data_IF_482285814563
#
_entry.id   IF_482285814563
#
_cell.length_a   1.000
_cell.length_b   1.000
_cell.length_c   1.000
_cell.angle_alpha   90.00
_cell.angle_beta   90.00
_cell.angle_gamma   90.00
#
_symmetry.space_group_name_H-M   'P 1'
#
loop_
_entity.id
_entity.type
_entity.pdbx_description
1 polymer ?
#
# COMPACT_ATOMS: atom_id res chain seq x y z
N UNK A 1 20.56 -6.17 6.26
CA UNK A 1 19.83 -5.54 5.75
C UNK A 1 18.49 -5.97 6.22
N UNK A 2 17.69 -4.68 6.53
CA UNK A 2 16.45 -5.54 7.16
C UNK A 2 15.74 -5.94 5.89
N UNK A 3 15.57 -7.22 5.51
CA UNK A 3 14.53 -7.58 4.50
C UNK A 3 13.05 -7.05 4.86
N UNK A 4 12.71 -6.35 4.02
CA UNK A 4 11.14 -6.27 4.13
C UNK A 4 10.37 -7.68 3.56
N UNK A 5 9.02 -7.70 3.97
CA UNK A 5 8.50 -9.13 4.39
C UNK A 5 7.29 -8.42 5.10
N UNK A 6 6.24 -9.22 4.60
CA UNK A 6 4.71 -9.53 4.76
C UNK A 6 4.58 -9.62 6.14
N UNK A 7 5.67 -10.65 7.09
CA UNK A 7 5.20 -11.00 8.02
C UNK A 7 6.61 -11.28 8.71
N UNK A 8 6.95 -10.68 9.79
CA UNK A 8 8.50 -11.10 10.80
C UNK A 8 8.48 -11.99 11.31
N UNK A 9 9.47 -12.64 10.81
CA UNK A 9 9.74 -13.93 11.10
C UNK A 9 11.01 -14.48 11.71
N UNK A 10 11.24 -14.71 13.01
CA UNK A 10 12.15 -15.24 13.74
C UNK A 10 12.41 -16.51 13.80
N UNK A 11 13.77 -17.32 13.26
CA UNK A 11 14.12 -18.67 13.93
C UNK A 11 15.45 -18.49 13.39
N UNK A 12 16.03 -19.72 14.45
CA UNK A 12 17.64 -20.11 14.29
C UNK A 12 17.74 -20.77 12.74
N UNK A 13 19.11 -21.27 12.81
CA UNK A 13 19.59 -21.61 11.52
C UNK A 13 19.24 -23.53 11.29
N UNK A 14 19.15 -23.84 12.79
CA UNK A 14 18.41 -25.74 13.11
C UNK A 14 17.21 -25.49 12.36
N UNK A 15 16.34 -24.42 13.13
CA UNK A 15 15.29 -24.60 12.46
C UNK A 15 15.03 -24.50 11.25
N UNK A 16 15.66 -23.37 10.07
CA UNK A 16 15.83 -23.12 8.85
C UNK A 16 15.76 -24.38 8.24
N UNK A 17 17.09 -25.58 8.82
CA UNK A 17 17.29 -26.70 8.20
C UNK A 17 16.71 -28.01 8.48
N UNK A 18 15.80 -27.34 9.43
CA UNK A 18 14.85 -28.39 9.75
C UNK A 18 13.63 -28.56 8.53
N UNK A 19 13.29 -27.77 8.49
CA UNK A 19 11.99 -27.11 6.86
C UNK A 19 12.29 -28.11 6.24
N UNK A 20 11.17 -28.62 5.60
CA UNK A 20 11.03 -29.11 4.27
C UNK A 20 11.04 -28.38 3.40
N UNK A 21 10.87 -28.56 1.70
CA UNK A 21 11.32 -27.40 1.14
C UNK A 21 9.90 -26.59 0.59
N UNK A 22 8.80 -27.23 1.06
CA UNK A 22 7.23 -26.39 0.88
C UNK A 22 7.66 -25.67 2.30
N UNK A 23 8.18 -25.99 3.41
CA UNK A 23 7.91 -24.54 4.09
C UNK A 23 8.91 -23.82 3.84
N UNK A 24 9.99 -24.40 3.95
CA UNK A 24 11.50 -23.04 2.63
C UNK A 24 10.58 -22.10 2.23
N UNK A 25 10.12 -22.95 0.86
CA UNK A 25 9.15 -21.87 -0.13
C UNK A 25 8.10 -20.66 0.49
N UNK A 26 7.22 -21.44 1.43
CA UNK A 26 6.34 -20.47 2.09
C UNK A 26 6.95 -19.15 3.12
N UNK A 27 8.31 -19.80 3.28
CA UNK A 27 9.24 -18.49 4.01
C UNK A 27 9.74 -17.44 3.24
N UNK A 28 10.32 -18.14 2.39
CA UNK A 28 11.24 -17.31 1.11
C UNK A 28 9.90 -16.38 0.67
N UNK A 29 8.86 -16.69 0.11
CA UNK A 29 7.47 -15.99 -0.26
C UNK A 29 7.03 -15.00 0.61
N UNK A 30 7.53 -15.03 1.80
CA UNK A 30 7.20 -13.92 2.90
C UNK A 30 8.10 -12.60 2.63
N UNK A 31 9.39 -12.77 1.84
CA UNK A 31 10.15 -12.05 2.04
C UNK A 31 10.95 -11.51 0.47
N UNK A 32 10.47 -12.26 -0.24
CA UNK A 32 11.08 -12.23 -1.83
C UNK A 32 10.37 -10.85 -2.39
N UNK A 33 10.86 -10.30 -3.49
CA UNK A 33 10.07 -9.01 -3.79
C UNK A 33 8.90 -9.01 -4.53
N UNK A 34 8.93 -9.98 -5.14
CA UNK A 34 7.42 -10.95 -5.65
C UNK A 34 6.72 -11.68 -4.91
N UNK A 35 5.47 -11.73 -3.88
CA UNK A 35 4.97 -12.69 -3.09
C UNK A 35 3.02 -12.32 -3.87
N UNK A 36 2.58 -13.60 -3.17
CA UNK A 36 1.23 -13.43 -3.39
C UNK A 36 0.47 -13.90 -1.98
N UNK A 37 -0.81 -12.40 -2.49
CA UNK A 37 -1.47 -11.92 -1.12
C UNK A 37 -2.89 -12.38 -1.69
N UNK A 38 -3.98 -12.46 -0.87
CA UNK A 38 -5.05 -11.96 -0.80
C UNK A 38 -5.36 -10.53 -0.40
N UNK A 39 -5.53 -9.90 -1.73
CA UNK A 39 -5.90 -8.18 -1.72
C UNK A 39 -7.06 -7.38 -2.22
N UNK A 40 -7.65 -6.41 -1.57
CA UNK A 40 -8.62 -5.97 -2.57
C UNK A 40 -8.25 -5.28 -4.04
N UNK A 41 -8.77 -5.09 -4.88
CA UNK A 41 -8.04 -5.12 -6.04
C UNK A 41 -8.97 -4.34 -7.28
N UNK A 42 -9.07 -2.99 -7.66
CA UNK A 42 -10.04 -2.59 -8.56
C UNK A 42 -10.29 -3.73 -9.82
N UNK A 43 -11.41 -4.14 -9.65
CA UNK A 43 -11.95 -5.37 -10.93
C UNK A 43 -12.92 -4.74 -11.64
N UNK A 44 -12.69 -4.70 -12.77
CA UNK A 44 -13.18 -4.19 -13.98
C UNK A 44 -14.07 -6.09 -14.74
N UNK A 45 -15.34 -5.81 -14.44
CA UNK A 45 -16.02 -6.84 -14.87
C UNK A 45 -16.18 -6.93 -16.52
N UNK A 46 -16.17 -5.85 -17.21
CA UNK A 46 -16.38 -5.70 -18.52
C UNK A 46 -14.98 -5.96 -19.16
N UNK A 47 -13.80 -5.13 -18.57
CA UNK A 47 -12.85 -6.01 -19.46
C UNK A 47 -12.15 -7.01 -18.56
N UNK A 48 -12.98 -7.68 -17.49
CA UNK A 48 -12.21 -9.09 -16.71
C UNK A 48 -10.90 -9.09 -16.36
N UNK A 49 -10.56 -8.22 -15.91
CA UNK A 49 -9.23 -7.72 -15.32
C UNK A 49 -8.93 -6.94 -14.15
N UNK A 50 -8.03 -6.83 -13.45
CA UNK A 50 -7.56 -6.24 -12.59
C UNK A 50 -6.97 -4.63 -13.13
N UNK A 51 -7.54 -4.03 -12.31
CA UNK A 51 -7.07 -2.59 -12.52
C UNK A 51 -5.81 -1.81 -11.80
N UNK A 52 -4.99 -0.88 -12.43
CA UNK A 52 -3.81 -0.18 -11.11
C UNK A 52 -4.82 0.72 -10.83
N UNK A 53 -4.27 1.52 -9.88
CA UNK A 53 -5.28 2.67 -9.10
C UNK A 53 -4.98 4.17 -9.82
N UNK A 54 -3.67 3.83 -11.09
CA UNK A 54 -3.77 5.48 -12.14
C UNK A 54 -4.72 4.96 -13.52
N UNK A 55 -5.17 3.37 -13.44
CA UNK A 55 -5.74 2.80 -14.36
C UNK A 55 -7.73 3.50 -14.27
N UNK A 56 -8.42 3.81 -12.91
CA UNK A 56 -9.27 4.16 -12.57
C UNK A 56 -9.39 5.79 -12.12
N UNK A 57 -10.43 6.39 -12.79
CA UNK A 57 -10.91 7.54 -12.27
C UNK A 57 -12.21 7.58 -12.25
N UNK A 58 -12.45 8.28 -10.96
CA UNK A 58 -14.09 8.66 -10.77
C UNK A 58 -14.96 7.16 -10.69
N UNK A 59 -14.38 5.88 -10.60
CA UNK A 59 -14.90 4.71 -10.19
C UNK A 59 -14.99 3.94 -11.98
N UNK A 60 -14.56 4.81 -12.26
CA UNK A 60 -14.35 4.14 -14.00
C UNK A 60 -12.95 3.74 -14.61
N UNK A 61 -13.10 2.69 -15.39
CA UNK A 61 -12.00 2.72 -16.21
C UNK A 61 -11.30 3.52 -17.32
N UNK A 62 -10.44 4.10 -16.87
CA UNK A 62 -9.70 5.00 -18.01
C UNK A 62 -9.94 4.21 -19.09
N UNK A 63 -9.62 3.02 -19.94
CA UNK A 63 -9.88 2.80 -20.91
C UNK A 63 -11.36 2.07 -20.69
N UNK A 64 -12.49 2.59 -21.64
CA UNK A 64 -13.22 2.10 -22.06
C UNK A 64 -14.44 2.91 -21.44
N UNK A 65 -14.22 3.76 -20.14
CA UNK A 65 -15.11 4.20 -19.11
C UNK A 65 -15.97 3.02 -18.45
N UNK A 66 -15.98 1.77 -18.19
CA UNK A 66 -16.71 0.83 -17.19
C UNK A 66 -16.09 0.84 -15.70
N UNK A 67 -17.56 0.62 -15.30
CA UNK A 67 -17.75 0.41 -14.06
C UNK A 67 -16.71 -0.63 -13.06
N UNK A 68 -16.42 0.38 -11.97
CA UNK A 68 -15.18 -0.44 -11.28
C UNK A 68 -15.68 -0.65 -9.96
N UNK A 69 -15.50 -2.01 -9.61
CA UNK A 69 -15.81 -2.70 -8.07
C UNK A 69 -14.84 -3.10 -7.58
N UNK A 70 -14.68 -2.60 -6.22
CA UNK A 70 -13.77 -2.99 -5.12
C UNK A 70 -13.71 -5.20 -5.11
N UNK A 71 -12.91 -5.90 -5.10
CA UNK A 71 -13.00 -7.48 -5.23
C UNK A 71 -11.76 -7.79 -4.24
N UNK A 72 -11.91 -9.06 -3.41
CA UNK A 72 -10.98 -9.21 -2.86
C UNK A 72 -10.24 -10.50 -4.00
N UNK A 73 -9.21 -10.49 -4.35
CA UNK A 73 -8.73 -11.53 -4.73
C UNK A 73 -7.24 -11.95 -4.59
N UNK A 74 -7.05 -13.20 -4.79
CA UNK A 74 -5.60 -13.56 -4.61
C UNK A 74 -4.51 -12.86 -5.83
N UNK A 75 -3.87 -12.16 -5.58
CA UNK A 75 -3.01 -11.83 -6.58
C UNK A 75 -1.53 -11.40 -6.65
N UNK A 76 -0.51 -11.32 -7.52
CA UNK A 76 1.17 -11.46 -7.11
C UNK A 76 0.49 -9.64 -7.07
N UNK A 77 1.63 -9.18 -6.17
CA UNK A 77 2.26 -8.03 -5.84
C UNK A 77 3.86 -8.07 -5.72
N UNK A 78 4.49 -6.69 -6.43
CA UNK A 78 5.46 -6.37 -6.00
C UNK A 78 5.86 -5.53 -4.86
N UNK A 79 7.08 -5.52 -4.22
CA UNK A 79 7.43 -5.46 -3.48
C UNK A 79 7.98 -3.83 -3.21
N UNK A 80 7.18 -2.69 -4.13
CA UNK A 80 8.36 -1.23 -4.39
C UNK A 80 7.74 -0.44 -3.04
N UNK A 81 7.49 -1.00 -1.79
CA UNK A 81 7.67 -0.33 -0.62
C UNK A 81 8.82 -0.91 -0.10
N UNK A 82 9.49 -1.99 -0.20
CA UNK A 82 11.30 -1.91 0.17
C UNK A 82 12.02 -1.28 -0.30
N UNK A 83 12.14 -0.59 -1.59
CA UNK A 83 13.17 0.58 -1.83
C UNK A 83 12.33 2.19 -1.95
N UNK A 84 11.10 2.28 -0.93
CA UNK A 84 10.39 3.32 -0.80
C UNK A 84 11.76 4.80 -0.26
N UNK A 85 12.49 4.10 0.49
CA UNK A 85 13.38 5.38 1.23
C UNK A 85 14.51 5.77 0.24
N UNK A 86 14.79 4.49 0.05
CA UNK A 86 15.95 4.92 -1.12
C UNK A 86 15.57 5.55 -2.83
N UNK A 87 14.56 5.79 -3.24
CA UNK A 87 13.71 6.33 -4.61
C UNK A 87 13.90 7.66 -3.69
N UNK A 88 13.23 7.96 -2.49
CA UNK A 88 13.27 9.48 -1.86
C UNK A 88 14.81 9.87 -1.91
N UNK A 89 15.81 9.14 -1.35
CA UNK A 89 17.46 9.64 -1.03
C UNK A 89 17.87 9.68 -2.62
N UNK A 90 17.15 9.04 -3.56
CA UNK A 90 18.14 9.29 -5.05
C UNK A 90 17.61 10.35 -5.55
N UNK A 91 16.15 11.06 -5.33
CA UNK A 91 15.52 12.13 -5.82
C UNK A 91 16.94 13.24 -6.02
N UNK A 92 17.18 13.52 -4.56
CA UNK A 92 18.06 14.97 -4.67
C UNK A 92 19.47 14.72 -5.72
N UNK A 93 19.70 13.17 -5.99
CA UNK A 93 20.80 12.85 -6.98
C UNK A 93 20.69 13.35 -8.90
N UNK A 94 19.39 13.37 -8.47
CA UNK A 94 18.65 13.47 -10.36
C UNK A 94 18.35 15.35 -10.39
N UNK A 95 18.83 15.45 -12.24
CA UNK A 95 18.92 16.93 -12.66
C UNK A 95 17.03 16.75 -13.18
N UNK A 96 16.48 16.51 -12.19
CA UNK A 96 15.03 16.40 -13.03
C UNK A 96 14.03 18.22 -11.85
N UNK A 97 13.05 18.28 -13.11
CA UNK A 97 12.79 19.17 -12.05
C UNK A 97 12.05 19.49 -10.56
N UNK A 98 11.82 20.47 -10.03
CA UNK A 98 11.51 20.33 -8.66
C UNK A 98 9.92 19.89 -8.27
N UNK A 99 9.49 20.26 -9.32
CA UNK A 99 7.60 19.87 -9.46
C UNK A 99 7.53 18.42 -9.57
N UNK A 100 8.43 17.83 -10.80
CA UNK A 100 8.20 16.26 -10.17
C UNK A 100 8.88 15.29 -9.53
N UNK A 101 10.05 16.12 -8.66
CA UNK A 101 10.28 15.22 -7.66
C UNK A 101 9.43 15.76 -6.40
N UNK A 102 8.57 16.77 -6.20
CA UNK A 102 7.62 17.04 -5.75
C UNK A 102 6.28 15.72 -5.52
N UNK A 103 6.16 15.54 -6.98
CA UNK A 103 5.03 14.65 -7.26
C UNK A 103 5.57 13.49 -6.78
N UNK A 104 6.41 12.83 -6.47
CA UNK A 104 7.19 11.68 -6.34
C UNK A 104 7.39 11.73 -4.94
N UNK A 105 7.87 12.51 -4.01
CA UNK A 105 7.82 12.64 -3.19
C UNK A 105 6.15 12.82 -2.30
N UNK A 106 5.70 13.16 -2.20
CA UNK A 106 3.94 12.69 -2.63
C UNK A 106 3.30 11.73 -2.47
N UNK A 107 3.78 10.93 -3.71
CA UNK A 107 3.54 9.67 -4.24
C UNK A 107 3.70 8.88 -3.09
N UNK A 108 4.84 8.67 -2.97
CA UNK A 108 5.38 8.01 -2.11
C UNK A 108 5.23 8.28 -0.49
N UNK A 109 4.99 9.59 0.27
CA UNK A 109 4.42 9.82 1.21
C UNK A 109 5.04 9.62 2.49
N UNK A 110 6.29 9.64 2.71
CA UNK A 110 6.93 9.35 4.06
C UNK A 110 6.06 10.03 4.99
N UNK A 111 6.53 9.16 5.97
CA UNK A 111 6.11 10.11 7.64
C UNK A 111 6.45 9.21 8.47
N UNK A 112 6.82 9.93 9.20
CA UNK A 112 6.94 9.46 10.81
C UNK A 112 6.34 9.40 12.04
N UNK A 113 5.61 8.30 12.44
CA UNK A 113 4.58 8.41 13.63
C UNK A 113 4.99 7.57 15.09
N UNK A 114 3.69 7.22 15.32
CA UNK A 114 3.65 6.10 16.36
C UNK A 114 3.03 5.04 16.02
N UNK A 115 3.50 3.69 16.14
CA UNK A 115 2.63 2.61 16.16
C UNK A 115 2.16 2.50 17.38
N UNK A 116 0.34 2.77 18.15
CA UNK A 116 0.11 2.78 19.56
C UNK A 116 -0.96 1.40 19.48
N UNK A 117 -0.72 0.77 20.85
CA UNK A 117 -1.50 -0.32 20.93
C UNK A 117 -2.45 0.27 21.78
N UNK A 118 -4.00 -0.01 21.81
CA UNK A 118 -4.82 0.52 22.83
C UNK A 118 -5.76 -1.04 23.12
N UNK A 119 -5.62 -1.33 24.21
CA UNK A 119 -6.58 -2.47 24.59
C UNK A 119 -8.07 -2.65 24.56
N UNK A 120 -8.38 -3.50 24.19
CA UNK A 120 -9.51 -3.82 23.88
C UNK A 120 -10.80 -4.29 25.24
N UNK A 121 -11.70 -3.55 25.35
CA UNK A 121 -12.46 -3.49 27.08
C UNK A 121 -13.35 -5.55 26.98
N UNK A 122 -13.28 -5.94 27.96
CA UNK A 122 -13.08 -7.10 28.25
C UNK A 122 -12.67 -8.36 26.96
N UNK A 123 -11.95 -8.33 26.20
CA UNK A 123 -10.96 -8.82 25.26
C UNK A 123 -9.24 -9.11 25.45
N UNK A 124 -8.35 -10.34 25.36
CA UNK A 124 -6.85 -10.13 25.26
C UNK A 124 -6.36 -9.46 24.42
N UNK A 125 -7.39 -8.71 23.43
CA UNK A 125 -7.11 -7.98 21.87
C UNK A 125 -6.63 -6.78 21.99
N UNK A 126 -5.58 -5.91 20.83
CA UNK A 126 -5.35 -4.70 21.29
C UNK A 126 -4.94 -3.76 19.69
N UNK A 127 -6.10 -3.18 19.74
CA UNK A 127 -6.40 -2.42 18.02
C UNK A 127 -4.96 -1.46 17.91
N UNK A 128 -4.41 -1.75 17.23
CA UNK A 128 -3.02 -1.36 15.89
C UNK A 128 -4.02 -0.15 15.96
N UNK A 129 -3.02 1.23 16.24
CA UNK A 129 -3.46 2.27 15.25
C UNK A 129 -1.28 3.25 14.97
N UNK A 130 -1.81 3.64 13.60
CA UNK A 130 -0.60 4.53 13.28
C UNK A 130 -0.72 5.86 13.34
N UNK A 131 -0.25 6.90 13.97
CA UNK A 131 -0.25 8.44 14.12
C UNK A 131 0.62 9.03 13.85
N UNK A 132 0.72 10.31 13.11
CA UNK A 132 1.51 10.98 13.34
C UNK A 132 1.60 12.29 14.39
N UNK A 133 0.29 11.92 15.09
CA UNK A 133 0.68 13.07 16.06
C UNK A 133 0.23 12.64 17.54
N UNK A 134 1.11 11.58 17.84
CA UNK A 134 1.23 10.86 19.58
C UNK A 134 0.50 11.97 20.48
N UNK A 135 1.13 13.32 20.60
CA UNK A 135 0.75 14.27 21.27
C UNK A 135 -0.04 14.55 21.57
N UNK A 136 -1.40 14.33 20.39
CA UNK A 136 -2.94 14.51 21.10
C UNK A 136 -3.03 13.16 21.86
N UNK A 137 -3.15 12.52 21.92
CA UNK A 137 -3.45 11.15 22.49
C UNK A 137 -4.07 11.28 23.89
N UNK A 138 -4.28 12.24 24.41
CA UNK A 138 -4.80 12.95 25.66
C UNK A 138 -6.43 13.30 25.05
N UNK A 139 -6.25 13.76 24.33
CA UNK A 139 -7.27 14.18 23.75
C UNK A 139 -8.42 13.18 23.15
N UNK A 140 -7.74 11.70 22.27
CA UNK A 140 -8.76 10.83 21.79
C UNK A 140 -9.91 10.55 23.17
N UNK A 141 -11.22 10.87 22.10
CA UNK A 141 -12.37 10.38 22.76
C UNK A 141 -13.09 9.71 22.05
N UNK A 142 -12.86 9.10 20.54
CA UNK A 142 -13.21 7.76 19.88
C UNK A 142 -12.25 7.15 18.87
N UNK A 143 -12.58 5.75 18.92
CA UNK A 143 -11.60 4.82 17.80
C UNK A 143 -12.75 4.93 16.89
N UNK A 144 -12.32 4.90 15.45
CA UNK A 144 -12.84 4.37 14.01
C UNK A 144 -11.74 3.50 13.13
N UNK A 145 -12.14 2.49 12.95
CA UNK A 145 -12.47 1.10 12.16
C UNK A 145 -12.59 1.42 10.66
N UNK A 146 -11.96 0.88 9.60
CA UNK A 146 -12.20 1.25 8.65
C UNK A 146 -13.61 -0.17 8.33
N UNK A 147 -14.57 0.00 7.54
CA UNK A 147 -16.26 -0.91 7.27
C UNK A 147 -15.49 -2.27 6.98
N UNK A 148 -14.42 -2.39 6.33
CA UNK A 148 -13.34 -3.72 5.79
C UNK A 148 -12.62 -4.53 6.49
N UNK A 149 -12.50 -3.59 7.79
CA UNK A 149 -11.18 -4.36 8.72
C UNK A 149 -11.63 -5.85 9.09
N UNK A 150 -10.66 -6.57 9.68
CA UNK A 150 -10.97 -7.79 9.49
C UNK A 150 -11.90 -8.33 10.95
N UNK A 151 -11.54 -7.06 12.21
CA UNK A 151 -12.30 -7.30 13.10
C UNK A 151 -13.67 -6.54 13.63
N UNK A 152 -14.05 -5.72 12.29
CA UNK A 152 -15.74 -5.74 12.46
C UNK A 152 -16.79 -6.42 13.69
N UNK A 153 -16.87 -7.70 12.66
CA UNK A 153 -17.57 -8.84 13.10
C UNK A 153 -17.60 -9.05 14.58
N UNK A 154 -16.37 -9.01 14.86
CA UNK A 154 -15.86 -9.54 16.48
C UNK A 154 -15.84 -8.91 17.23
N UNK A 155 -15.46 -7.53 17.03
CA UNK A 155 -15.90 -5.66 17.93
C UNK A 155 -17.66 -5.26 17.64
N UNK A 156 -18.40 -6.26 16.80
CA UNK A 156 -20.00 -5.35 17.02
C UNK A 156 -20.56 -6.43 18.13
N UNK A 157 -21.48 -5.87 18.99
CA UNK A 157 -21.92 -5.91 19.77
C UNK A 157 -23.28 -6.67 19.13
N UNK A 158 -23.91 -7.65 19.73
CA UNK A 158 -24.97 -8.22 19.02
C UNK A 158 -26.17 -7.27 18.76
N UNK A 159 -26.38 -6.11 19.46
CA UNK A 159 -27.86 -5.74 18.75
C UNK A 159 -27.21 -4.31 18.25
N UNK A 160 -25.80 -4.33 17.74
CA UNK A 160 -25.20 -3.21 16.97
C UNK A 160 -25.38 -4.17 15.65
N UNK A 161 -25.26 -5.40 15.17
CA UNK A 161 -24.98 -5.99 14.06
C UNK A 161 -25.77 -5.92 12.81
N UNK A 162 -27.23 -5.61 13.18
CA UNK A 162 -27.74 -5.22 11.85
C UNK A 162 -27.51 -3.99 11.13
N UNK A 163 -27.29 -2.66 11.90
CA UNK A 163 -27.19 -2.10 11.81
C UNK A 163 -25.75 -1.95 10.66
N UNK A 164 -24.40 -2.43 11.39
CA UNK A 164 -23.20 -2.25 10.94
C UNK A 164 -22.75 -3.37 9.78
N UNK A 165 -23.70 -4.23 9.46
CA UNK A 165 -24.02 -4.85 8.65
C UNK A 165 -24.67 -3.95 7.35
N UNK A 166 -25.56 -3.23 7.44
CA UNK A 166 -26.63 -2.22 6.30
C UNK A 166 -25.36 -1.37 6.40
N UNK A 167 -24.59 -0.71 7.33
CA UNK A 167 -23.37 0.43 6.72
C UNK A 167 -22.28 0.01 5.69
N UNK A 168 -22.19 -1.47 6.37
CA UNK A 168 -20.82 -2.08 5.65
C UNK A 168 -21.40 -2.39 4.32
N UNK A 169 -22.44 -2.94 3.95
CA UNK A 169 -23.00 -3.26 2.54
C UNK A 169 -23.47 -1.99 1.44
N UNK A 170 -23.66 -0.11 2.61
CA UNK A 170 -23.53 0.28 1.64
C UNK A 170 -21.80 1.27 1.28
N UNK A 171 -21.08 0.77 2.46
CA UNK A 171 -19.57 1.62 2.04
C UNK A 171 -18.88 0.65 1.10
N UNK A 172 -19.24 -0.79 0.65
CA UNK A 172 -18.62 -1.26 -0.38
C UNK A 172 -19.47 -1.29 -1.83
N UNK A 173 -20.71 0.19 -1.46
CA UNK A 173 -20.68 0.56 -3.45
C UNK A 173 -19.59 1.93 -3.53
N UNK A 174 -18.94 2.23 -2.60
CA UNK A 174 -18.03 3.69 -2.93
C UNK A 174 -16.69 2.95 -2.97
N UNK A 175 -15.95 4.00 -3.93
CA UNK A 175 -14.70 4.14 -4.10
C UNK A 175 -13.66 4.23 -3.35
N UNK A 176 -12.55 3.78 -2.61
CA UNK A 176 -11.46 4.87 -1.98
C UNK A 176 -11.43 5.91 -2.12
N UNK A 177 -11.50 6.11 -3.47
CA UNK A 177 -11.25 7.91 -4.02
C UNK A 177 -12.77 8.89 -3.69
N UNK A 178 -13.55 7.88 -4.05
CA UNK A 178 -14.58 8.56 -3.71
C UNK A 178 -14.75 9.28 -2.15
N UNK A 179 -14.56 7.98 -1.30
CA UNK A 179 -14.44 8.34 0.40
C UNK A 179 -13.59 9.43 0.72
N UNK A 180 -12.38 9.32 -0.03
CA UNK A 180 -11.47 10.42 0.44
C UNK A 180 -11.50 11.78 -0.17
N UNK A 181 -12.27 11.77 -0.82
CA UNK A 181 -12.57 13.12 -1.75
C UNK A 181 -13.96 13.87 -1.22
N UNK A 182 -14.96 12.83 -0.61
CA UNK A 182 -15.81 13.38 0.28
C UNK A 182 -15.97 13.96 1.47
N UNK A 183 -15.55 15.22 1.71
CA UNK A 183 -14.87 15.65 3.43
C UNK A 183 -16.31 16.18 3.60
N UNK A 184 -17.26 16.39 3.25
CA UNK A 184 -18.08 17.09 3.61
C UNK A 184 -19.37 15.83 4.69
N UNK A 185 -19.53 14.78 4.20
CA UNK A 185 -20.51 13.77 4.60
C UNK A 185 -19.54 13.07 5.94
N UNK A 186 -20.97 13.21 7.21
CA UNK A 186 -20.38 12.47 7.98
C UNK A 186 -21.44 11.13 8.52
N UNK A 187 -20.88 10.13 8.19
CA UNK A 187 -20.83 8.78 8.00
C UNK A 187 -20.48 7.96 9.03
N UNK A 188 -21.18 6.61 10.03
CA UNK A 188 -20.59 5.59 10.43
C UNK A 188 -21.90 5.04 11.60
N UNK A 189 -21.22 3.67 12.32
CA UNK A 189 -22.30 3.44 13.00
C UNK A 189 -21.13 2.71 13.80
N UNK A 190 -21.54 2.77 15.43
CA UNK A 190 -21.01 2.01 16.65
C UNK A 190 -21.09 0.85 16.53
N UNK A 191 -19.78 0.17 16.49
CA UNK A 191 -19.67 -1.11 17.41
C UNK A 191 -20.40 -1.97 18.86
N UNK A 192 -20.27 -1.06 19.10
CA UNK A 192 -20.92 -1.07 20.68
C UNK A 192 -19.60 -1.72 21.50
N UNK A 193 -18.47 -1.91 21.55
CA UNK A 193 -17.15 -2.18 21.98
C UNK A 193 -16.40 -1.19 22.05
N UNK A 194 -15.57 -0.91 23.27
CA UNK A 194 -15.42 0.39 23.67
C UNK A 194 -13.20 -0.49 23.71
N UNK A 195 -12.78 0.60 23.47
CA UNK A 195 -10.96 0.37 23.17
C UNK A 195 -10.36 1.30 24.68
N UNK A 196 -9.33 1.05 25.36
CA UNK A 196 -8.73 1.87 26.74
C UNK A 196 -7.82 2.91 26.20
N UNK A 197 -7.86 3.86 26.30
CA UNK A 197 -6.73 4.99 26.08
C UNK A 197 -5.81 4.66 27.04
N UNK A 198 -4.55 4.11 26.28
CA UNK A 198 -3.44 3.74 27.27
C UNK A 198 -2.27 4.70 27.73
N UNK A 199 -3.06 6.01 27.72
CA UNK A 199 -2.34 7.17 28.52
C UNK A 199 -2.99 8.01 29.52
N UNK A 200 -4.85 7.36 29.35
CA UNK A 200 -5.70 8.30 30.17
C UNK A 200 -6.64 6.85 30.78
N UNK A 201 -6.26 5.94 30.52
CA UNK A 201 -7.06 4.62 31.07
C UNK A 201 -8.46 5.05 30.70
N UNK A 202 -8.94 5.63 30.54
CA UNK A 202 -10.39 5.79 29.87
C UNK A 202 -11.23 4.90 28.77
N UNK A 203 -12.43 4.24 29.01
CA UNK A 203 -13.08 3.56 27.89
C UNK A 203 -13.52 4.56 27.29
N UNK A 204 -13.04 4.34 25.81
CA UNK A 204 -13.70 5.31 24.97
C UNK A 204 -14.32 4.23 23.51
N UNK A 205 -15.49 4.59 22.80
CA UNK A 205 -15.92 4.17 21.94
C UNK A 205 -15.41 3.85 20.30
N UNK A 206 -15.84 2.39 20.21
CA UNK A 206 -15.00 1.90 18.57
C UNK A 206 -16.24 2.23 17.24
N UNK A 207 -16.15 2.77 16.69
CA UNK A 207 -17.05 3.18 15.33
C UNK A 207 -16.17 3.05 14.21
N UNK A 208 -17.54 2.33 13.51
CA UNK A 208 -16.66 2.05 11.42
C UNK A 208 -17.31 3.26 11.14
N UNK A 209 -16.63 3.68 10.14
CA UNK A 209 -16.62 4.68 9.20
C UNK A 209 -16.16 4.90 7.97
N UNK A 210 -16.46 4.85 6.53
CA UNK A 210 -16.06 4.87 5.24
C UNK A 210 -14.97 6.33 5.58
N UNK A 211 -14.73 7.18 6.15
CA UNK A 211 -13.47 7.70 6.07
C UNK A 211 -12.54 7.16 6.49
N UNK A 212 -12.28 6.17 6.91
CA UNK A 212 -10.95 5.19 7.63
C UNK A 212 -10.85 4.60 6.33
N UNK A 213 -9.53 3.75 5.85
CA UNK A 213 -9.44 2.87 4.50
C UNK A 213 -9.07 1.87 5.39
N UNK A 214 -9.05 0.77 5.20
CA UNK A 214 -8.52 -0.91 5.67
C UNK A 214 -7.20 -0.82 5.13
N UNK A 215 -7.20 -0.13 3.60
CA UNK A 215 -5.79 -0.73 2.94
C UNK A 215 -4.77 0.90 3.48
N UNK A 216 -4.80 1.54 4.53
CA UNK A 216 -3.90 2.57 4.94
C UNK A 216 -3.55 2.71 6.46
N UNK A 217 -2.53 2.49 6.49
CA UNK A 217 -2.01 1.94 7.92
C UNK A 217 -2.52 1.16 8.72
N UNK A 218 -3.09 0.60 9.52
CA UNK A 218 -3.79 -0.15 10.25
C UNK A 218 -5.09 -0.79 10.03
N UNK A 219 -5.95 0.44 9.28
CA UNK A 219 -7.31 0.48 8.87
C UNK A 219 -8.41 0.97 10.20
N UNK A 220 -6.79 1.19 11.26
CA UNK A 220 -7.81 1.45 12.65
C UNK A 220 -7.06 3.10 13.27
N UNK A 221 -8.14 4.37 13.20
CA UNK A 221 -7.39 5.60 14.16
C UNK A 221 -8.01 5.65 15.38
N UNK A 222 -7.03 6.45 15.96
CA UNK A 222 -7.64 7.19 17.44
C UNK A 222 -8.33 8.58 16.35
N UNK A 223 -9.14 8.93 17.17
CA UNK A 223 -10.00 10.15 16.60
C UNK A 223 -9.81 11.14 17.72
N UNK A 224 -9.35 12.08 17.10
CA UNK A 224 -8.99 13.62 18.36
C UNK A 224 -9.89 14.56 17.97
N UNK A 225 -11.32 15.06 18.10
CA UNK A 225 -11.96 15.85 17.72
C UNK A 225 -11.59 17.43 17.93
N UNK A 226 -10.73 17.89 18.98
CA UNK A 226 -10.24 19.02 19.05
C UNK A 226 -9.43 19.75 17.71
N UNK A 227 -8.51 18.66 17.30
CA UNK A 227 -7.09 18.39 16.70
C UNK A 227 -7.32 17.85 15.28
N UNK A 228 -8.53 17.54 14.78
CA UNK A 228 -8.42 17.09 13.23
C UNK A 228 -10.10 17.42 12.76
N UNK A 229 -10.21 17.84 11.98
CA UNK A 229 -11.41 18.55 11.27
C UNK A 229 -12.43 17.49 10.48
N UNK A 230 -12.35 16.09 10.19
CA UNK A 230 -13.10 15.23 9.86
C UNK A 230 -13.68 14.69 11.35
N UNK A 231 -12.55 14.37 12.21
CA UNK A 231 -13.36 13.84 14.00
C UNK A 231 -13.98 15.01 14.71
N UNK A 232 -13.64 15.79 13.95
CA UNK A 232 -14.54 17.05 14.79
C UNK A 232 -16.03 16.99 14.54
N UNK A 233 -16.17 17.10 12.85
CA UNK A 233 -17.74 16.90 12.28
C UNK A 233 -18.59 15.50 12.67
N UNK A 234 -17.52 14.51 12.76
CA UNK A 234 -17.83 13.52 13.45
C UNK A 234 -18.20 13.30 15.12
N UNK A 235 -17.62 13.86 15.93
CA UNK A 235 -17.59 13.89 17.30
C UNK A 235 -19.26 15.04 17.34
N UNK A 236 -18.81 15.67 16.76
CA UNK A 236 -20.45 16.95 16.64
C UNK A 236 -21.57 16.35 15.93
N UNK A 237 -21.63 15.71 15.53
CA UNK A 237 -22.76 14.25 14.52
C UNK A 237 -23.69 13.09 15.72
N UNK A 238 -22.55 13.04 16.36
CA UNK A 238 -22.49 11.88 17.26
C UNK A 238 -22.68 12.18 18.52
N UNK A 239 -22.93 13.58 18.39
CA UNK A 239 -22.67 13.72 20.18
C UNK A 239 -21.66 13.03 21.48
N UNK A 240 -20.55 13.21 20.80
CA UNK A 240 -18.77 12.70 21.49
C UNK A 240 -18.26 14.01 21.85
N UNK A 241 -17.84 13.80 22.70
CA UNK A 241 -16.52 14.51 23.48
C UNK A 241 -15.52 15.02 22.94
N UNK A 242 -15.47 16.64 22.54
CA UNK A 242 -14.19 17.45 22.28
C UNK A 242 -12.91 17.94 23.64
N UNK A 243 -12.32 16.89 23.34
CA UNK A 243 -11.29 17.46 24.42
C UNK A 243 -9.81 18.17 23.93
N UNK A 244 -9.40 19.81 24.19
CA UNK A 244 -8.69 19.92 23.72
C UNK A 244 -7.51 19.78 24.39
N UNK A 245 -6.39 19.52 24.08
CA UNK A 245 -5.08 19.15 23.55
C UNK A 245 -4.08 19.86 23.75
N UNK A 246 -4.21 20.99 22.54
CA UNK A 246 -3.74 22.17 22.53
C UNK A 246 -4.07 23.60 22.15
N UNK A 247 -3.71 24.56 23.21
CA UNK A 247 -4.52 25.78 22.81
C UNK A 247 -4.36 26.89 21.92
N UNK A 248 -5.33 26.98 21.36
CA UNK A 248 -5.35 27.96 20.10
C UNK A 248 -7.52 27.24 19.65
N UNK A 249 -7.83 27.97 18.75
CA UNK A 249 -8.76 28.10 17.99
C UNK A 249 -10.17 28.12 19.00
N UNK A 250 -11.17 28.36 18.16
CA UNK A 250 -12.65 28.47 18.92
C UNK A 250 -13.19 26.99 18.66
N UNK A 251 -13.21 26.11 19.34
CA UNK A 251 -13.69 24.76 19.41
C UNK A 251 -15.08 24.80 19.39
N UNK A 252 -15.95 25.93 19.71
CA UNK A 252 -17.65 26.16 19.42
C UNK A 252 -17.93 25.76 17.91
N UNK A 253 -17.14 26.56 17.02
CA UNK A 253 -16.74 27.06 15.30
C UNK A 253 -16.38 25.29 14.87
N UNK A 254 -15.34 25.57 15.41
CA UNK A 254 -13.97 24.61 14.13
C UNK A 254 -12.90 23.75 15.20
N UNK A 255 -12.58 22.98 14.79
CA UNK A 255 -11.28 22.04 15.06
C UNK A 255 -10.13 22.90 15.03
N UNK A 256 -9.43 22.82 16.13
CA UNK A 256 -7.61 23.38 15.82
C UNK A 256 -7.02 22.58 15.28
N UNK A 257 -6.49 22.52 13.45
CA UNK A 257 -5.93 21.43 13.56
C UNK A 257 -4.12 22.00 13.13
N UNK A 258 -4.36 23.24 13.35
CA UNK A 258 -2.76 23.93 13.55
C UNK A 258 -1.38 23.00 14.21
N UNK A 259 -0.40 22.58 13.71
CA UNK A 259 0.46 21.71 14.48
C UNK A 259 1.23 22.75 14.84
N UNK A 260 0.92 23.73 15.81
CA UNK A 260 1.86 24.26 16.70
C UNK A 260 0.86 24.92 17.13
N UNK A 261 1.56 25.47 18.99
CA UNK A 261 0.74 26.06 20.15
C UNK A 261 1.11 25.15 21.68
N UNK A 262 0.75 25.82 22.44
CA UNK A 262 1.30 24.92 23.98
C UNK A 262 0.05 23.71 23.94
N UNK A 263 0.66 22.74 24.59
CA UNK A 263 0.07 21.59 24.97
C UNK A 263 -0.39 21.96 26.31
N UNK A 264 -2.24 21.61 26.33
CA UNK A 264 -2.92 21.88 27.93
C UNK A 264 -3.85 20.45 28.24
N UNK A 265 -4.33 19.85 29.03
CA UNK A 265 -4.58 18.36 29.52
C UNK A 265 -4.17 17.35 29.01
N UNK A 266 -2.93 17.42 28.95
CA UNK A 266 -1.82 16.20 28.71
C UNK A 266 -0.95 15.57 29.42
N UNK A 267 -1.26 16.04 30.64
CA UNK A 267 -0.44 15.66 31.88
C UNK A 267 1.18 15.88 31.68
N UNK A 268 2.12 15.25 31.68
CA UNK A 268 3.44 15.64 31.57
C UNK A 268 3.79 16.98 29.99
N UNK A 269 3.06 16.22 29.37
CA UNK A 269 3.33 17.58 28.02
C UNK A 269 3.03 18.85 28.15
N UNK A 270 1.53 18.99 29.60
CA UNK A 270 1.40 20.64 29.50
C UNK A 270 2.41 21.35 29.72
N UNK A 271 2.02 22.57 28.90
CA UNK A 271 3.07 23.76 28.79
C UNK A 271 4.27 24.02 27.50
N UNK A 272 5.10 22.65 27.30
CA UNK A 272 5.15 22.36 25.74
C UNK A 272 4.68 22.70 24.83
N UNK A 273 5.68 23.07 23.58
CA UNK A 273 5.16 23.43 22.55
C UNK A 273 5.02 22.12 21.98
N UNK A 274 4.00 21.83 20.65
CA UNK A 274 3.64 20.63 20.28
C UNK A 274 4.99 20.12 19.33
N UNK A 275 5.96 20.77 19.06
CA UNK A 275 7.43 20.34 18.87
C UNK A 275 7.97 19.60 19.57
N UNK A 276 7.92 20.05 20.84
CA UNK A 276 8.79 19.58 21.33
C UNK A 276 7.83 18.06 22.23
N UNK A 277 6.61 18.51 22.14
CA UNK A 277 5.32 17.11 22.57
C UNK A 277 5.45 15.82 21.46
N UNK A 278 5.83 16.30 20.49
CA UNK A 278 5.86 14.75 19.32
C UNK A 278 6.64 14.01 19.59
N UNK A 279 8.43 14.65 19.85
CA UNK A 279 9.67 13.45 20.39
C UNK A 279 9.32 12.83 21.96
N UNK A 280 9.18 13.74 22.45
CA UNK A 280 8.20 12.89 24.08
C UNK A 280 7.93 12.07 24.01
N UNK A 281 7.15 11.94 23.14
CA UNK A 281 5.48 11.02 23.20
C UNK A 281 6.25 9.76 22.20
N UNK A 282 6.99 9.87 21.63
CA UNK A 282 7.48 8.56 21.10
C UNK A 282 8.30 7.48 21.74
N UNK A 283 9.16 9.14 22.96
CA UNK A 283 9.86 8.26 23.18
C UNK A 283 9.31 7.52 24.91
N UNK A 284 8.04 8.01 25.31
CA UNK A 284 7.52 7.93 26.18
C UNK A 284 6.56 6.60 25.76
N UNK A 285 6.16 6.22 24.81
CA UNK A 285 5.11 5.15 23.78
C UNK A 285 6.49 4.02 23.68
N UNK A 286 7.77 3.98 23.76
CA UNK A 286 8.38 3.17 23.59
C UNK A 286 9.41 2.94 24.95
N UNK A 287 9.32 3.09 26.05
CA UNK A 287 9.56 3.04 27.53
C UNK A 287 8.13 2.36 28.13
N UNK A 288 7.44 3.05 27.60
CA UNK A 288 5.95 2.20 28.19
C UNK A 288 5.65 1.14 27.77
N UNK A 289 6.60 0.39 26.71
CA UNK A 289 6.00 -0.36 25.69
C UNK A 289 4.68 -0.60 25.04
N UNK A 290 3.95 0.43 25.00
CA UNK A 290 3.01 0.51 24.53
C UNK A 290 2.63 0.84 22.67
N UNK A 291 4.23 0.60 22.22
CA UNK A 291 4.49 0.75 20.62
C UNK A 291 5.56 1.17 20.18
N UNK A 292 6.09 1.88 18.87
CA UNK A 292 7.11 1.86 18.91
C UNK A 292 7.20 3.41 17.81
N UNK A 293 8.28 3.77 17.54
CA UNK A 293 8.60 5.06 16.55
C UNK A 293 8.41 3.99 15.26
N UNK A 294 7.35 4.43 13.96
CA UNK A 294 7.75 4.12 12.72
C UNK A 294 7.87 5.07 12.05
N UNK A 295 8.54 4.57 10.36
CA UNK A 295 8.48 5.42 9.38
C UNK A 295 7.58 4.26 8.65
N UNK A 296 6.37 5.08 7.92
CA UNK A 296 5.34 4.78 7.25
C UNK A 296 5.43 5.39 6.13
N UNK A 297 4.89 4.47 4.80
CA UNK A 297 4.45 5.67 3.54
C UNK A 297 3.53 5.51 3.10
N UNK A 298 3.01 6.03 2.26
CA UNK A 298 1.67 6.37 1.53
C UNK A 298 1.66 5.41 0.33
N UNK A 299 2.79 5.24 -0.37
CA UNK A 299 3.51 4.01 -1.28
C UNK A 299 2.94 2.67 -1.04
N UNK A 300 2.29 1.50 -2.09
CA UNK A 300 1.71 0.39 -1.80
C UNK A 300 2.40 -0.45 -3.07
N UNK A 301 2.53 -1.63 -2.23
CA UNK A 301 2.88 -2.53 -3.29
C UNK A 301 2.37 -2.46 -4.29
N UNK A 302 3.05 -2.75 -5.30
CA UNK A 302 2.48 -2.93 -6.65
C UNK A 302 1.43 -4.58 -7.19
N UNK A 303 0.01 -4.08 -7.37
CA UNK A 303 -0.59 -5.49 -8.13
C UNK A 303 -0.09 -5.82 -9.49
N UNK A 304 0.67 -6.86 -9.37
CA UNK A 304 1.42 -7.37 -10.10
C UNK A 304 0.82 -8.21 -11.48
N UNK A 305 -0.02 -8.71 -11.23
CA UNK A 305 -1.13 -9.80 -11.93
C UNK A 305 -2.05 -9.02 -13.03
N UNK A 306 -2.23 -9.37 -13.99
CA UNK A 306 -3.24 -9.41 -14.85
C UNK A 306 -4.32 -10.75 -15.57
N UNK A 307 -5.55 -10.73 -15.53
CA UNK A 307 -6.45 -11.54 -16.00
C UNK A 307 -5.84 -11.35 -17.61
N UNK A 308 -5.33 -11.19 -18.74
CA UNK A 308 -5.25 -11.55 -19.85
C UNK A 308 -4.30 -12.46 -20.34
N UNK A 309 -4.46 -12.40 -21.50
CA UNK A 309 -3.28 -13.39 -22.45
C UNK A 309 -1.68 -12.82 -22.17
N UNK A 310 -2.17 -11.42 -23.26
CA UNK A 310 -0.98 -10.41 -23.93
C UNK A 310 -0.30 -10.14 -22.46
N UNK A 311 0.89 -10.43 -22.04
CA UNK A 311 1.64 -9.86 -21.10
C UNK A 311 2.98 -11.33 -21.02
N UNK A 312 4.15 -10.39 -20.18
CA UNK A 312 4.85 -11.72 -19.86
C UNK A 312 4.74 -12.27 -18.48
N UNK A 313 4.58 -13.93 -18.72
CA UNK A 313 4.25 -15.04 -18.51
C UNK A 313 4.79 -15.02 -16.90
N UNK A 314 4.24 -15.36 -15.84
CA UNK A 314 4.67 -15.57 -14.38
C UNK A 314 5.79 -17.05 -14.52
N UNK A 315 6.99 -17.02 -14.29
CA UNK A 315 7.51 -18.21 -14.18
C UNK A 315 7.76 -19.43 -13.54
N UNK A 316 6.39 -19.31 -12.81
CA UNK A 316 6.26 -19.87 -11.97
C UNK A 316 5.26 -20.93 -11.98
N UNK A 317 5.70 -22.38 -11.16
CA UNK A 317 4.61 -23.38 -11.24
C UNK A 317 4.33 -23.60 -9.61
N UNK A 318 2.91 -24.48 -9.25
CA UNK A 318 1.97 -24.19 -8.33
C UNK A 318 2.43 -26.07 -7.95
N UNK A 319 2.91 -25.99 -6.86
CA UNK A 319 2.93 -27.68 -6.41
C UNK A 319 2.36 -27.71 -4.45
N UNK A 320 0.83 -28.34 -4.42
CA UNK A 320 0.17 -28.21 -3.21
C UNK A 320 -0.19 -26.64 -2.43
N UNK A 321 -0.21 -25.56 -3.94
CA UNK A 321 -0.67 -23.97 -3.60
C UNK A 321 0.28 -23.43 -3.23
N UNK A 322 1.68 -23.86 -3.34
CA UNK A 322 3.31 -23.29 -3.16
C UNK A 322 3.37 -23.02 -4.39
N UNK A 323 3.84 -21.83 -4.71
CA UNK A 323 4.65 -21.34 -5.61
C UNK A 323 6.01 -21.64 -5.90
N UNK A 324 6.89 -22.33 -6.80
CA UNK A 324 7.91 -22.52 -7.22
C UNK A 324 8.29 -21.50 -8.04
N UNK A 325 8.98 -21.40 -7.93
CA UNK A 325 9.79 -20.24 -9.53
C UNK A 325 10.66 -21.54 -10.72
N UNK A 326 10.25 -21.41 -11.61
CA UNK A 326 11.17 -22.13 -12.89
C UNK A 326 12.70 -22.06 -12.70
N UNK A 327 13.13 -22.99 -13.10
CA UNK A 327 14.59 -23.09 -12.86
C UNK A 327 15.52 -22.48 -13.96
N UNK A 328 16.30 -21.78 -14.44
CA UNK A 328 17.27 -20.81 -14.91
C UNK A 328 17.19 -21.54 -16.74
N UNK A 329 17.03 -22.83 -16.97
CA UNK A 329 17.46 -23.67 -18.00
C UNK A 329 15.69 -23.89 -18.65
N UNK A 330 14.84 -23.27 -18.08
CA UNK A 330 13.21 -23.76 -18.37
C UNK A 330 12.92 -22.36 -18.56
N UNK A 331 13.29 -21.18 -19.09
CA UNK A 331 13.69 -19.67 -19.36
C UNK A 331 13.66 -19.89 -20.94
N UNK A 332 13.14 -19.36 -21.76
CA UNK A 332 11.88 -18.60 -21.92
C UNK A 332 10.88 -19.27 -21.21
N UNK A 333 9.64 -19.28 -20.53
CA UNK A 333 8.40 -19.56 -20.32
C UNK A 333 7.85 -18.92 -21.49
N UNK A 334 7.34 -19.53 -22.57
CA UNK A 334 6.39 -18.86 -23.77
C UNK A 334 4.73 -19.31 -23.93
N UNK A 335 4.15 -18.17 -23.80
CA UNK A 335 2.92 -18.27 -24.12
C UNK A 335 2.47 -19.09 -24.91
N UNK A 336 1.58 -20.42 -24.71
CA UNK A 336 0.69 -21.05 -25.29
C UNK A 336 0.27 -20.73 -26.24
N UNK A 337 -0.43 -20.94 -27.60
CA UNK A 337 -1.22 -20.49 -28.75
C UNK A 337 -2.46 -20.49 -28.07
N UNK A 338 -3.36 -20.01 -28.28
CA UNK A 338 -4.91 -19.96 -27.77
C UNK A 338 -5.91 -19.47 -28.60
N UNK A 339 -7.16 -20.11 -29.21
CA UNK A 339 -7.83 -19.22 -30.08
C UNK A 339 -8.59 -18.27 -29.38
N UNK A 340 -9.42 -18.09 -28.12
CA UNK A 340 -9.72 -17.02 -27.62
C UNK A 340 -9.51 -16.29 -26.52
N UNK A 341 -8.84 -14.98 -26.54
CA UNK A 341 -8.36 -14.29 -25.71
C UNK A 341 -9.55 -13.51 -24.58
N UNK A 342 -10.73 -13.34 -24.87
CA UNK A 342 -11.89 -12.91 -24.64
C UNK A 342 -11.91 -12.93 -22.73
N UNK A 343 -11.66 -11.65 -22.29
CA UNK A 343 -12.08 -11.92 -20.53
C UNK A 343 -13.77 -12.88 -20.02
N UNK A 344 -13.39 -12.71 -19.03
CA UNK A 344 -14.75 -13.67 -18.36
C UNK A 344 -15.31 -13.06 -17.25
N UNK A 345 -16.26 -12.55 -16.71
CA UNK A 345 -16.96 -11.71 -16.06
C UNK A 345 -16.48 -12.48 -14.43
N UNK A 346 -16.45 -13.75 -14.27
CA UNK A 346 -15.80 -14.47 -13.23
C UNK A 346 -13.99 -13.85 -12.89
N UNK A 347 -13.35 -13.65 -13.84
CA UNK A 347 -12.23 -13.25 -13.81
C UNK A 347 -10.94 -14.43 -14.12
N UNK A 348 -11.74 -15.62 -14.98
CA UNK A 348 -10.62 -16.77 -14.47
C UNK A 348 -10.02 -15.82 -16.28
N UNK A 349 -8.57 -16.06 -15.92
CA UNK A 349 -7.53 -15.70 -17.17
C UNK A 349 -7.53 -16.61 -18.45
N UNK A 350 -7.65 -16.34 -19.23
CA UNK A 350 -7.38 -16.93 -20.57
C UNK A 350 -6.43 -18.01 -20.67
N UNK A 351 -5.50 -18.01 -20.02
CA UNK A 351 -4.54 -19.02 -19.50
C UNK A 351 -5.56 -20.50 -19.13
N UNK A 352 -5.98 -20.11 -17.63
CA UNK A 352 -6.87 -21.20 -17.31
C UNK A 352 -7.54 -21.82 -18.04
N UNK A 353 -7.73 -21.21 -19.73
CA UNK A 353 -8.45 -22.30 -20.87
C UNK A 353 -7.67 -23.22 -21.82
N UNK A 354 -6.49 -23.09 -21.42
CA UNK A 354 -4.76 -23.67 -22.22
C UNK A 354 -4.76 -25.06 -21.41
N UNK A 355 -5.52 -26.33 -22.22
CA UNK A 355 -5.31 -27.57 -21.94
C UNK A 355 -3.68 -28.17 -21.75
N UNK A 356 -2.92 -28.11 -20.59
CA UNK A 356 -1.71 -28.67 -21.06
C UNK A 356 -0.75 -27.41 -20.46
N UNK A 357 -1.20 -26.60 -19.91
CA UNK A 357 -0.62 -25.95 -19.02
C UNK A 357 0.06 -25.75 -18.19
N UNK A 358 1.09 -26.55 -17.80
CA UNK A 358 1.59 -27.35 -16.76
C UNK A 358 3.03 -27.40 -16.78
N UNK A 359 3.77 -27.80 -16.03
CA UNK A 359 5.40 -28.80 -16.40
C UNK A 359 5.29 -30.19 -16.88
N UNK A 360 6.52 -30.46 -17.28
CA UNK A 360 6.25 -31.70 -18.05
C UNK A 360 5.52 -33.01 -16.67
N UNK A 361 5.77 -32.41 -15.34
CA UNK A 361 5.29 -33.57 -14.18
C UNK A 361 3.96 -33.24 -13.99
N UNK A 362 3.34 -32.43 -14.54
CA UNK A 362 1.83 -32.06 -14.82
C UNK A 362 1.63 -31.10 -13.61
N UNK A 363 2.66 -30.01 -12.90
CA UNK A 363 1.98 -28.78 -11.85
C UNK A 363 1.75 -27.76 -12.70
N UNK A 364 0.66 -27.50 -12.57
CA UNK A 364 -0.07 -25.85 -13.19
C UNK A 364 0.73 -24.97 -12.62
N UNK A 365 1.54 -24.60 -14.48
CA UNK A 365 1.65 -22.83 -14.22
C UNK A 365 0.76 -21.79 -13.70
N UNK A 366 1.40 -20.55 -13.15
CA UNK A 366 0.92 -19.39 -13.42
C UNK A 366 -0.54 -18.73 -14.26
N UNK A 367 -1.79 -18.93 -14.06
CA UNK A 367 -2.83 -18.41 -14.93
C UNK A 367 -2.87 -17.14 -15.58
N UNK A 368 -2.64 -16.03 -14.45
CA UNK A 368 -2.17 -14.46 -14.67
C UNK A 368 -0.85 -14.06 -15.17
N UNK A 369 -0.90 -13.21 -16.37
CA UNK A 369 -0.03 -12.60 -16.85
C UNK A 369 0.78 -11.00 -16.09
N UNK A 370 2.20 -10.73 -16.46
CA UNK A 370 2.54 -9.52 -16.04
C UNK A 370 1.45 -8.16 -16.54
N UNK A 371 1.88 -7.11 -15.64
CA UNK A 371 1.18 -6.05 -16.27
C UNK A 371 2.21 -5.06 -17.11
N UNK A 372 1.61 -4.28 -18.09
CA UNK A 372 2.95 -3.67 -19.35
C UNK A 372 3.90 -2.67 -18.88
N UNK A 373 3.81 -2.61 -17.71
CA UNK A 373 4.86 -2.00 -16.71
C UNK A 373 6.19 -3.22 -16.62
N UNK A 374 5.79 -3.77 -16.39
CA UNK A 374 6.91 -5.39 -16.06
C UNK A 374 8.47 -4.80 -16.96
N UNK A 375 7.80 -5.18 -18.72
CA UNK A 375 8.49 -4.89 -19.89
C UNK A 375 9.21 -3.16 -19.79
N UNK A 376 7.91 -2.64 -19.61
CA UNK A 376 8.37 -1.20 -20.16
C UNK A 376 9.14 -0.69 -19.22
N UNK A 377 9.50 -0.89 -17.68
CA UNK A 377 10.01 -0.41 -16.87
C UNK A 377 11.58 -0.56 -17.00
N UNK A 378 12.76 -1.39 -17.79
CA UNK A 378 13.26 -1.80 -18.15
C UNK A 378 13.84 -1.74 -19.57
N UNK A 379 12.60 -1.28 -20.25
CA UNK A 379 13.23 -1.16 -22.04
C UNK A 379 14.22 -0.60 -22.18
N UNK A 380 14.55 0.19 -21.92
CA UNK A 380 16.26 0.93 -22.06
C UNK A 380 17.18 0.91 -21.70
N UNK A 381 17.56 -0.22 -21.01
CA UNK A 381 18.64 -1.28 -21.04
C UNK A 381 18.93 -2.45 -22.08
N UNK A 382 17.23 -2.85 -22.71
CA UNK A 382 17.78 -3.80 -23.81
C UNK A 382 18.03 -2.66 -25.10
N UNK A 383 17.38 -1.51 -25.11
CA UNK A 383 18.11 -0.42 -26.34
C UNK A 383 19.78 -0.66 -25.90
N UNK A 384 20.37 -0.31 -25.32
CA UNK A 384 21.75 -0.42 -25.12
C UNK A 384 22.22 -1.43 -25.49
N UNK A 385 21.63 -2.48 -25.78
CA UNK A 385 22.08 -4.22 -26.13
C UNK A 385 21.31 -5.05 -26.97
N UNK A 386 20.73 -4.64 -28.04
CA UNK A 386 19.10 -5.23 -28.72
C UNK A 386 19.27 -6.51 -29.28
N UNK A 387 20.93 -6.91 -29.31
CA UNK A 387 20.95 -8.44 -29.93
C UNK A 387 21.77 -9.46 -28.85
N UNK A 388 21.40 -8.73 -27.55
CA UNK A 388 21.92 -10.12 -26.16
C UNK A 388 21.03 -10.90 -26.26
N UNK A 389 21.51 -12.48 -26.53
CA UNK A 389 20.71 -13.41 -26.29
C UNK A 389 21.18 -13.85 -25.30
N UNK A 390 21.52 -13.29 -23.82
CA UNK A 390 22.01 -13.89 -23.11
C UNK A 390 21.64 -13.27 -22.27
N UNK A 391 21.62 -11.99 -21.99
CA UNK A 391 20.97 -11.56 -20.82
C UNK A 391 20.54 -10.31 -21.56
N UNK A 392 19.87 -9.52 -20.13
CA UNK A 392 18.62 -8.17 -20.25
C UNK A 392 19.70 -7.11 -21.22
N UNK A 393 20.84 -6.71 -20.85
CA UNK A 393 22.29 -5.90 -21.05
C UNK A 393 23.56 -6.47 -21.01
N UNK A 394 24.46 -6.75 -21.77
CA UNK A 394 25.80 -7.12 -21.65
C UNK A 394 26.32 -5.80 -20.41
N UNK A 395 27.65 -6.62 -19.92
CA UNK A 395 28.30 -5.45 -18.98
C UNK A 395 28.79 -4.65 -19.39
N UNK A 396 29.48 -4.27 -20.86
CA UNK A 396 30.24 -3.80 -21.38
C UNK A 396 29.71 -2.76 -22.17
N UNK A 397 28.12 -3.15 -22.78
CA UNK A 397 27.54 -2.38 -22.68
C UNK A 397 26.63 -1.17 -21.90
N UNK A 398 26.55 -2.16 -21.14
CA UNK A 398 25.91 -1.20 -19.50
C UNK A 398 27.02 0.12 -19.37
N UNK A 399 28.16 -0.61 -19.10
CA UNK A 399 29.34 0.10 -18.58
C UNK A 399 29.97 1.00 -19.30
N UNK A 400 29.42 1.23 -20.67
CA UNK A 400 29.46 2.19 -21.45
C UNK A 400 28.22 3.26 -21.19
N UNK A 401 27.43 3.14 -21.68
CA UNK A 401 26.27 3.79 -21.62
C UNK A 401 25.40 4.39 -20.59
N UNK A 402 26.14 3.67 -19.30
CA UNK A 402 25.51 3.78 -17.72
C UNK A 402 24.10 4.43 -17.89
N UNK A 403 23.30 5.40 -17.11
CA UNK A 403 22.28 5.63 -17.05
C UNK A 403 22.16 6.77 -17.74
N UNK A 404 21.13 6.87 -18.67
CA UNK A 404 20.08 7.48 -19.80
C UNK A 404 20.35 9.05 -19.30
N UNK A 405 21.24 9.75 -20.42
CA UNK A 405 21.27 10.96 -20.42
C UNK A 405 20.69 12.03 -20.32
N UNK A 406 19.57 11.86 -21.08
CA UNK A 406 18.80 12.70 -21.03
C UNK A 406 17.20 12.00 -21.49
N UNK A 407 16.20 11.82 -20.51
CA UNK A 407 14.99 11.20 -20.89
C UNK A 407 13.84 12.35 -21.16
N UNK A 408 12.94 12.21 -22.36
CA UNK A 408 11.95 12.88 -22.46
C UNK A 408 10.89 12.31 -22.91
N UNK A 409 9.67 13.14 -21.69
CA UNK A 409 8.09 12.02 -21.63
C UNK A 409 7.45 13.18 -20.81
N UNK A 410 6.04 12.74 -20.90
CA UNK A 410 4.93 13.30 -20.16
C UNK A 410 5.23 13.09 -18.91
N UNK A 411 4.49 14.35 -17.91
CA UNK A 411 4.56 14.39 -16.56
C UNK A 411 3.73 13.16 -16.07
N UNK A 412 2.70 12.83 -16.98
CA UNK A 412 1.67 11.43 -16.53
C UNK A 412 2.66 10.57 -15.98
N UNK A 413 3.51 10.34 -16.69
CA UNK A 413 4.54 8.66 -15.83
C UNK A 413 5.55 9.34 -15.00
N UNK A 414 5.17 10.06 -13.84
CA UNK A 414 5.69 10.80 -12.81
C UNK A 414 5.56 9.27 -11.77
N UNK A 415 4.35 9.10 -11.67
CA UNK A 415 3.94 8.20 -10.53
C UNK A 415 3.89 6.76 -10.79
N UNK A 416 3.95 6.32 -12.07
CA UNK A 416 3.91 5.21 -13.24
C UNK A 416 5.08 4.54 -13.22
N UNK A 417 5.10 5.12 -15.22
CA UNK A 417 6.65 4.59 -15.64
C UNK A 417 7.97 4.91 -15.03
N UNK A 418 8.09 6.06 -14.81
CA UNK A 418 9.34 6.15 -13.70
C UNK A 418 9.54 6.05 -12.30
N UNK A 419 8.67 5.64 -11.76
CA UNK A 419 9.00 4.93 -10.69
C UNK A 419 9.38 3.55 -10.69
N UNK A 420 8.59 2.67 -11.42
CA UNK A 420 8.68 1.89 -12.00
C UNK A 420 10.46 1.43 -12.62
N UNK A 421 10.61 2.02 -13.59
CA UNK A 421 12.09 2.69 -14.34
C UNK A 421 13.09 2.52 -12.95
N UNK A 422 12.58 3.64 -11.62
CA UNK A 422 13.81 3.71 -10.75
C UNK A 422 14.01 2.19 -9.88
N UNK A 423 12.79 1.53 -9.68
CA UNK A 423 12.72 0.70 -8.42
C UNK A 423 13.29 -0.26 -9.42
N UNK A 424 12.72 -0.61 -10.30
CA UNK A 424 13.41 -1.76 -11.22
C UNK A 424 15.34 -1.90 -11.36
N UNK A 425 15.82 -0.51 -11.84
CA UNK A 425 16.89 0.07 -11.88
C UNK A 425 17.58 -0.57 -10.74
N UNK A 426 16.88 0.33 -9.42
CA UNK A 426 17.86 -0.20 -8.02
C UNK A 426 18.02 -1.81 -7.86
N UNK A 427 16.69 -2.03 -8.17
CA UNK A 427 17.18 -4.01 -7.73
C UNK A 427 17.96 -4.88 -8.87
N UNK A 428 18.24 -4.04 -10.11
CA UNK A 428 19.29 -4.74 -11.02
C UNK A 428 20.38 -4.56 -10.29
N UNK A 429 20.37 -3.18 -9.92
CA UNK A 429 21.92 -2.72 -9.65
C UNK A 429 22.27 -3.33 -8.64
N UNK A 430 21.49 -3.41 -7.35
CA UNK A 430 21.50 -4.82 -6.33
C UNK A 430 22.15 -6.10 -6.23
N UNK A 431 21.84 -6.24 -7.54
CA UNK A 431 21.86 -7.65 -8.52
C UNK A 431 23.85 -8.09 -9.00
N UNK A 432 23.63 -6.71 -9.23
CA UNK A 432 24.79 -6.28 -9.81
C UNK A 432 25.07 -6.12 -11.27
N UNK A 433 23.58 -6.06 -11.99
CA UNK A 433 23.26 -6.66 -13.63
C UNK A 433 23.58 -4.98 -13.99
N UNK A 434 23.23 -3.47 -13.35
CA UNK A 434 23.59 -2.46 -14.12
C UNK A 434 24.57 -2.07 -13.16
N UNK A 435 25.14 -0.87 -13.80
CA UNK A 435 26.21 -0.36 -13.17
C UNK A 435 25.99 1.21 -12.11
N UNK A 436 25.23 1.71 -12.66
CA UNK A 436 24.16 2.43 -11.64
C UNK A 436 22.83 2.60 -11.13
N UNK A 437 22.56 3.11 -10.58
CA UNK A 437 21.69 3.12 -9.21
C UNK A 437 20.45 4.00 -9.69
N UNK A 438 20.39 4.78 -10.16
CA UNK A 438 19.10 5.72 -11.11
C UNK A 438 19.05 5.43 -12.86
N UNK A 439 18.28 5.21 -13.49
CA UNK A 439 18.00 4.80 -14.56
C UNK A 439 18.34 6.04 -15.63
N UNK A 440 17.97 7.25 -14.99
CA UNK A 440 17.92 8.69 -16.50
C UNK A 440 18.08 9.67 -15.40
N UNK A 441 19.38 10.20 -15.79
CA UNK A 441 20.09 11.49 -15.41
C UNK A 441 19.67 12.68 -15.38
N UNK A 442 18.92 13.52 -16.45
CA UNK A 442 18.07 14.35 -16.69
C UNK A 442 16.90 13.63 -17.34
N UNK A 443 15.65 14.20 -16.90
CA UNK A 443 14.69 14.41 -17.34
C UNK A 443 14.04 15.52 -17.59
N UNK A 444 13.07 15.86 -18.78
CA UNK A 444 12.44 17.40 -19.38
C UNK A 444 11.07 16.33 -19.48
N UNK A 445 9.65 17.42 -19.45
CA UNK A 445 8.51 16.77 -19.38
C UNK A 445 8.49 17.82 -20.60
N UNK A 446 7.72 17.76 -21.42
CA UNK A 446 7.01 18.85 -22.27
C UNK A 446 5.46 19.26 -21.72
N UNK A 447 4.96 20.25 -22.32
CA UNK A 447 3.57 20.46 -21.93
C UNK A 447 2.71 19.66 -22.73
N UNK A 448 1.33 19.17 -21.81
CA UNK A 448 0.45 18.90 -22.99
C UNK A 448 -0.30 19.40 -23.89
N UNK A 449 -0.09 18.90 -25.22
CA UNK A 449 -0.96 19.23 -26.14
C UNK A 449 -2.48 19.30 -25.62
N UNK A 450 -3.70 20.47 -25.82
CA UNK A 450 -4.38 20.81 -25.54
C UNK A 450 -5.18 20.54 -27.43
N UNK A 451 -6.14 19.82 -27.32
CA UNK A 451 -7.07 20.15 -28.85
C UNK A 451 -7.97 21.31 -28.15
N UNK A 452 -8.64 21.64 -29.70
CA UNK A 452 -9.57 22.63 -29.51
C UNK A 452 -10.75 22.00 -29.82
#
# INVERSE_FOLDING_TARGET
>A
LNAACTVEMRFTADEWNAKSEAEKEQVLQNYRLAYRADTMVNWCPQLGTVLANDEVRDGLSVRGGFPVEQKRMKQWLLRVTAYAQRMLDGLDKLAWSDSLKEIQRNWIGRSVGAQVFFDIEGSDRKLEIFTTRPDTIFGVTFMVIAPEHEWVGELTAPENRAAVEEYIAQAKKRSERERIAETRRVSGVATGSFAVNPFTGKAIPIYISDYVLAGYGTGAIMAVPAHDSRDYAFARHFGLDIVPVVKGGDLEKESYDAKEGRMINSDFLNGKDVKEAIPLMFDEVERRGLGKRLVNYRLRDAIFSRQRYWGEPFPVYYKDDVAYPLAADKLPLELPPIENFGPTAEGEPPLARVKGWCTPEGYPYELSTMPGFAGSSAYYLRYMDPHNDSALVGREANDYWRSVDLYVGGIEHATGHLMYSRFWNMFLYDLGHVCEEEPFRKLVNQGMIQGR
#
